data_IF_376078956870
#
_entry.id   IF_376078956870
#
_cell.length_a   1.000
_cell.length_b   1.000
_cell.length_c   1.000
_cell.angle_alpha   90.00
_cell.angle_beta   90.00
_cell.angle_gamma   90.00
#
_symmetry.space_group_name_H-M   'P 1'
#
loop_
_entity.id
_entity.type
_entity.pdbx_description
1 polymer ?
#
# COMPACT_ATOMS: atom_id res chain seq x y z
N UNK A 1 13.54 26.24 0.17
CA UNK A 1 13.01 25.19 -1.32
C UNK A 1 13.26 23.69 -1.64
N UNK A 2 12.54 22.68 -1.68
CA UNK A 2 12.94 21.38 -2.17
C UNK A 2 12.97 20.97 -3.00
N UNK A 3 13.47 20.10 -4.13
CA UNK A 3 13.04 20.03 -5.41
C UNK A 3 13.95 18.76 -5.21
N UNK A 4 12.90 17.66 -5.66
CA UNK A 4 13.00 16.04 -5.88
C UNK A 4 13.06 15.85 -7.23
N UNK A 5 13.61 14.75 -7.55
CA UNK A 5 13.91 14.30 -9.58
C UNK A 5 14.30 12.19 -9.70
N UNK A 6 13.85 12.26 -10.22
CA UNK A 6 14.52 10.99 -11.06
C UNK A 6 13.81 10.29 -12.26
N UNK A 7 14.80 9.23 -12.61
CA UNK A 7 14.56 9.14 -14.05
C UNK A 7 12.88 8.10 -14.14
N UNK A 8 11.68 8.15 -14.98
CA UNK A 8 10.57 7.67 -15.12
C UNK A 8 10.46 6.48 -14.51
N UNK A 9 9.31 5.58 -13.67
CA UNK A 9 9.78 3.98 -13.11
C UNK A 9 9.53 2.94 -14.27
N UNK A 10 10.15 2.28 -14.88
CA UNK A 10 10.09 1.04 -15.35
C UNK A 10 8.99 0.55 -15.44
N UNK A 11 8.23 0.21 -14.18
CA UNK A 11 7.14 -0.57 -14.14
C UNK A 11 5.88 0.07 -13.73
N UNK A 12 4.83 -0.86 -13.97
CA UNK A 12 3.29 0.23 -13.62
C UNK A 12 3.43 -0.20 -12.43
N UNK A 13 3.05 1.14 -11.78
CA UNK A 13 3.02 0.77 -10.43
C UNK A 13 1.45 1.23 -9.59
N UNK A 14 0.81 0.38 -8.70
CA UNK A 14 -0.51 0.69 -8.12
C UNK A 14 -0.56 0.49 -6.70
N UNK A 15 -1.09 2.25 -6.05
CA UNK A 15 -0.52 2.50 -5.29
C UNK A 15 -2.20 2.79 -4.34
N UNK A 16 -2.43 1.95 -2.64
CA UNK A 16 -3.43 2.26 -2.28
C UNK A 16 -3.66 2.08 -1.20
N UNK A 17 -3.90 3.25 -0.58
CA UNK A 17 -3.19 3.84 0.96
C UNK A 17 -1.59 3.64 1.40
N UNK A 18 -1.22 2.68 2.19
CA UNK A 18 0.09 2.48 2.48
C UNK A 18 0.26 1.38 1.83
N UNK A 19 0.42 1.00 0.96
CA UNK A 19 0.33 -0.07 0.06
C UNK A 19 0.80 0.29 -1.33
N UNK A 20 2.11 -0.13 -1.66
CA UNK A 20 2.20 0.10 -3.03
C UNK A 20 2.10 -1.87 -3.61
N UNK A 21 2.09 -2.20 -5.19
CA UNK A 21 2.06 -3.62 -5.39
C UNK A 21 2.07 -2.96 -7.23
N UNK A 22 1.75 -4.66 -8.10
CA UNK A 22 1.74 -4.13 -9.24
C UNK A 22 0.71 -4.49 -9.62
N UNK A 23 -0.36 -5.13 -9.43
CA UNK A 23 -1.52 -5.62 -8.93
C UNK A 23 -2.46 -5.19 -8.29
N UNK A 24 -3.76 -5.47 -8.43
CA UNK A 24 -5.24 -5.10 -7.34
C UNK A 24 -4.84 -6.47 -6.67
N UNK A 25 -4.57 -7.33 -6.87
CA UNK A 25 -4.58 -8.54 -5.95
C UNK A 25 -3.30 -8.72 -5.05
N UNK A 26 -2.65 -8.15 -5.56
CA UNK A 26 -1.19 -7.76 -4.13
C UNK A 26 -1.52 -7.04 -3.49
N UNK A 27 -2.58 -5.84 -3.73
CA UNK A 27 -3.31 -4.75 -2.59
C UNK A 27 -4.08 -5.51 -1.56
N UNK A 28 -4.87 -6.09 -2.31
CA UNK A 28 -5.88 -6.78 -1.18
C UNK A 28 -5.26 -8.15 -0.46
N UNK A 29 -4.18 -8.61 -1.03
CA UNK A 29 -2.96 -9.45 0.36
C UNK A 29 -2.74 -9.00 1.23
N UNK A 30 -1.92 -7.88 0.82
CA UNK A 30 -1.09 -6.84 1.64
C UNK A 30 -2.12 -6.24 2.69
N UNK A 31 -3.47 -5.86 2.16
CA UNK A 31 -4.25 -5.52 3.39
C UNK A 31 -4.93 -7.22 4.41
N UNK A 32 -5.44 -7.50 4.01
CA UNK A 32 -5.54 -9.12 4.90
C UNK A 32 -4.95 -9.37 5.69
N UNK A 33 -3.15 -9.95 4.97
CA UNK A 33 -2.29 -9.81 5.90
C UNK A 33 -2.29 -8.69 6.84
N UNK A 34 -2.38 -7.22 6.44
CA UNK A 34 -2.14 -6.36 7.82
C UNK A 34 -3.45 -6.52 8.81
N UNK A 35 -4.44 -7.13 8.32
CA UNK A 35 -5.50 -7.24 9.81
C UNK A 35 -5.42 -8.26 10.12
N UNK A 36 -4.68 -9.34 9.23
CA UNK A 36 -4.41 -10.37 10.25
C UNK A 36 -3.49 -10.61 11.29
N UNK A 37 -2.75 -9.74 11.36
CA UNK A 37 -1.33 -9.08 11.82
C UNK A 37 -0.05 -10.22 11.04
N UNK A 38 0.02 -10.44 10.18
CA UNK A 38 0.94 -11.17 9.46
C UNK A 38 2.39 -10.65 10.00
N UNK A 39 3.17 -11.87 10.29
CA UNK A 39 4.81 -11.13 11.10
C UNK A 39 5.31 -9.72 10.17
N UNK A 40 5.31 -10.22 8.95
CA UNK A 40 5.74 -9.02 7.60
C UNK A 40 5.27 -8.05 8.05
N UNK A 41 4.45 -7.33 8.72
CA UNK A 41 3.98 -6.12 8.83
C UNK A 41 4.27 -5.57 10.38
N UNK A 42 5.12 -6.78 11.30
CA UNK A 42 5.30 -6.53 12.78
C UNK A 42 3.94 -5.95 14.04
N UNK A 43 4.96 -5.62 14.62
CA UNK A 43 4.20 -5.22 15.73
C UNK A 43 5.04 -4.34 16.40
N UNK A 44 4.04 -3.09 17.30
CA UNK A 44 4.75 -2.02 17.62
C UNK A 44 3.71 -1.69 19.30
N UNK A 45 4.65 -2.09 20.17
CA UNK A 45 4.14 -2.25 21.35
C UNK A 45 4.51 -1.39 22.10
N UNK A 46 5.20 -0.50 21.93
CA UNK A 46 5.56 0.80 22.65
C UNK A 46 4.70 2.12 22.07
N UNK A 47 3.85 1.65 21.47
CA UNK A 47 2.62 2.82 21.06
C UNK A 47 1.36 2.34 21.81
N UNK A 48 0.88 3.69 22.44
CA UNK A 48 -0.19 3.51 23.41
C UNK A 48 -1.83 3.21 22.97
N UNK A 49 -1.51 3.43 21.62
CA UNK A 49 -2.89 3.57 20.55
C UNK A 49 -3.11 2.31 19.80
N UNK A 50 -4.46 2.32 19.83
CA UNK A 50 -4.99 1.25 18.50
C UNK A 50 -4.14 1.03 17.08
N UNK A 51 -3.64 -0.28 16.94
CA UNK A 51 -3.54 -0.03 15.43
C UNK A 51 -4.38 0.20 14.50
N UNK A 52 -4.26 0.98 13.21
CA UNK A 52 -4.86 1.25 12.36
C UNK A 52 -5.41 0.35 11.51
N UNK A 53 -6.99 0.56 11.51
CA UNK A 53 -7.44 -0.51 10.28
C UNK A 53 -7.41 0.43 8.79
N UNK A 54 -7.06 -0.95 7.89
CA UNK A 54 -7.09 -0.35 6.36
C UNK A 54 -8.65 -0.31 6.42
N UNK A 55 -8.81 1.25 5.60
CA UNK A 55 -10.20 1.32 5.21
C UNK A 55 -10.65 0.85 3.68
N UNK A 56 -11.97 0.16 3.72
CA UNK A 56 -12.19 -0.76 2.68
C UNK A 56 -11.79 -0.09 1.76
N UNK A 57 -11.52 -1.18 0.29
CA UNK A 57 -11.05 -1.21 -0.89
C UNK A 57 -12.31 -0.49 -1.62
N UNK A 58 -12.33 0.21 -2.95
CA UNK A 58 -13.12 1.02 -3.62
C UNK A 58 -14.00 -0.23 -4.14
N UNK A 59 -15.17 -0.35 -4.45
CA UNK A 59 -16.14 -1.71 -4.97
C UNK A 59 -15.14 -1.96 -6.53
N UNK A 60 -14.32 -1.18 -7.24
CA UNK A 60 -13.67 -1.26 -8.35
C UNK A 60 -12.18 -1.82 -8.30
N UNK A 61 -12.00 -2.84 -9.42
CA UNK A 61 -10.38 -3.18 -9.50
C UNK A 61 -9.67 -1.81 -9.87
N UNK A 62 -8.37 -1.79 -8.78
CA UNK A 62 -7.37 -0.68 -8.85
C UNK A 62 -7.03 -0.67 -10.17
N UNK A 63 -6.35 0.80 -10.61
CA UNK A 63 -5.45 0.50 -11.92
C UNK A 63 -3.73 0.94 -11.46
N UNK A 64 -3.28 0.97 -12.26
CA UNK A 64 -1.75 1.13 -12.36
C UNK A 64 -1.63 2.74 -12.41
N UNK A 65 -0.95 3.96 -12.06
CA UNK A 65 -0.98 4.64 -12.49
C UNK A 65 -0.38 4.69 -14.41
N UNK A 66 -0.87 5.02 -15.62
CA UNK A 66 -0.22 5.09 -16.31
C UNK A 66 1.33 5.89 -16.45
N UNK A 67 2.71 5.38 -17.14
CA UNK A 67 3.58 6.00 -17.48
C UNK A 67 3.13 7.07 -18.19
N UNK A 68 3.48 8.65 -17.90
CA UNK A 68 3.30 9.52 -18.93
C UNK A 68 4.83 9.53 -20.02
#
# INVERSE_FOLDING_TARGET
MLLLGGPPFGEELLMWWNFVGRTHDEIVGYRRQREEQDDRFGSVDSYPGRRLSAPPPPNTTLLSRPNP
#
